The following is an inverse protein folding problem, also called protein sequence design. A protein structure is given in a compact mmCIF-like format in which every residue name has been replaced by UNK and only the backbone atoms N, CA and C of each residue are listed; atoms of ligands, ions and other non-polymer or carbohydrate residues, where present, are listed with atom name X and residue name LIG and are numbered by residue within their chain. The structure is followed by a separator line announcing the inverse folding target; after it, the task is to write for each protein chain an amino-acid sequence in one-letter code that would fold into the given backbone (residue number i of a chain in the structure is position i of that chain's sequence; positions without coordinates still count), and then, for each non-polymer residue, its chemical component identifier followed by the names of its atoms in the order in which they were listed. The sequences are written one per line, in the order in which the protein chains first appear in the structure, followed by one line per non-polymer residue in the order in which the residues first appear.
data_IF_619187434538
#
_entry.id   IF_619187434538
#
_cell.length_a   1.000
_cell.length_b   1.000
_cell.length_c   1.000
_cell.angle_alpha   90.00
_cell.angle_beta   90.00
_cell.angle_gamma   90.00
#
_symmetry.space_group_name_H-M   'P 1'
#
loop_
_entity.id
_entity.type
_entity.pdbx_description
1 polymer ?
#
# COMPACT_ATOMS: atom_id res chain seq x y z
N UNK A 1 6.60 16.21 -10.74
CA UNK A 1 6.40 17.12 -11.81
C UNK A 1 5.37 18.33 -10.75
N UNK A 2 4.94 17.85 -10.38
CA UNK A 2 3.45 19.62 -10.02
C UNK A 2 4.85 20.09 -9.19
N UNK A 3 5.66 19.88 -8.05
CA UNK A 3 5.96 20.35 -6.98
C UNK A 3 7.10 20.88 -7.40
N UNK A 4 7.94 20.15 -8.20
CA UNK A 4 9.07 21.08 -8.96
C UNK A 4 8.26 22.53 -9.93
N UNK A 5 7.12 22.76 -10.33
CA UNK A 5 6.29 23.57 -11.20
C UNK A 5 6.18 24.52 -10.19
N UNK A 6 5.95 24.26 -9.13
CA UNK A 6 5.29 24.91 -7.97
C UNK A 6 6.35 25.68 -7.41
N UNK A 7 7.35 25.03 -6.87
CA UNK A 7 9.04 25.45 -6.90
C UNK A 7 9.36 26.86 -7.53
N UNK A 8 9.25 26.39 -8.94
CA UNK A 8 9.49 27.44 -10.16
C UNK A 8 8.96 28.57 -9.87
N UNK A 9 7.30 28.71 -10.00
CA UNK A 9 6.37 29.58 -9.87
C UNK A 9 6.83 30.72 -8.43
N UNK A 10 7.01 30.07 -7.70
CA UNK A 10 7.57 30.52 -6.07
C UNK A 10 8.65 31.29 -6.28
N UNK A 11 9.66 30.87 -6.89
CA UNK A 11 10.95 31.55 -7.60
C UNK A 11 10.65 33.18 -8.29
N UNK A 12 9.47 32.34 -9.39
CA UNK A 12 9.50 33.27 -10.47
C UNK A 12 9.00 34.75 -9.93
N UNK A 13 8.00 34.40 -8.71
CA UNK A 13 7.24 35.45 -8.38
C UNK A 13 7.75 36.65 -7.71
N UNK A 14 7.97 37.49 -8.06
CA UNK A 14 8.49 38.72 -7.55
C UNK A 14 8.03 39.89 -6.20
N UNK A 15 7.02 38.87 -5.84
CA UNK A 15 5.70 39.60 -4.36
C UNK A 15 5.40 38.34 -3.92
N UNK A 16 6.24 37.30 -3.81
CA UNK A 16 5.73 36.17 -2.88
C UNK A 16 6.72 36.55 -1.47
N UNK A 17 7.51 37.14 -1.40
CA UNK A 17 7.29 38.22 0.56
C UNK A 17 6.36 38.78 0.94
N UNK A 18 5.15 39.37 -0.18
CA UNK A 18 4.59 40.38 0.48
C UNK A 18 3.04 39.98 0.21
N UNK A 19 2.96 38.95 -0.16
CA UNK A 19 1.70 38.21 -0.34
C UNK A 19 1.38 37.52 1.06
N UNK A 20 0.42 38.26 2.01
CA UNK A 20 0.17 37.96 3.44
C UNK A 20 -1.14 37.16 3.13
N UNK A 21 -1.54 36.80 2.18
CA UNK A 21 -3.28 36.39 1.88
C UNK A 21 -3.28 34.57 2.51
N UNK A 22 -3.78 34.28 3.04
CA UNK A 22 -3.83 32.47 3.69
C UNK A 22 -3.83 31.77 2.39
N UNK A 23 -4.99 32.35 1.28
CA UNK A 23 -4.97 31.60 0.35
C UNK A 23 -3.96 31.33 -0.37
N UNK A 24 -3.10 32.26 -0.86
CA UNK A 24 -1.72 32.21 -1.43
C UNK A 24 -0.94 30.91 -0.75
N UNK A 25 -0.93 30.65 0.57
CA UNK A 25 -0.37 29.29 1.07
C UNK A 25 -0.80 28.23 0.64
N UNK A 26 -2.56 28.13 0.36
CA UNK A 26 -3.47 27.11 0.25
C UNK A 26 -3.03 26.88 -1.59
N UNK A 27 -2.99 27.80 -2.09
CA UNK A 27 -2.39 27.48 -3.65
C UNK A 27 -1.01 27.37 -4.28
N UNK A 28 -0.30 28.16 -3.29
CA UNK A 28 0.80 28.43 -3.66
C UNK A 28 2.15 27.01 -3.14
N UNK A 29 1.79 26.56 -1.74
CA UNK A 29 2.43 25.80 -0.98
C UNK A 29 2.97 24.57 -1.99
N UNK A 30 4.44 24.39 -2.00
CA UNK A 30 5.30 23.48 -2.70
C UNK A 30 4.90 22.01 -1.66
N UNK A 31 5.18 22.46 -0.59
CA UNK A 31 4.91 21.00 0.81
C UNK A 31 3.45 20.91 0.85
N UNK A 32 2.83 20.46 -0.43
CA UNK A 32 1.52 19.75 -0.13
C UNK A 32 1.96 18.58 -0.20
N UNK A 33 1.59 17.47 1.24
CA UNK A 33 2.07 16.31 1.15
C UNK A 33 1.16 15.34 0.77
N UNK A 34 -0.05 15.52 0.08
CA UNK A 34 -1.55 14.98 0.12
C UNK A 34 -0.80 13.61 -1.28
N UNK A 35 -0.16 13.60 -2.32
CA UNK A 35 0.72 13.06 -3.09
C UNK A 35 1.57 12.41 -2.94
N UNK A 36 2.36 12.74 -1.38
CA UNK A 36 3.36 12.09 -0.64
C UNK A 36 2.85 10.76 -0.09
N UNK A 37 1.73 11.43 0.44
CA UNK A 37 0.93 10.89 1.76
C UNK A 37 0.82 9.17 0.70
N UNK A 38 -0.11 9.63 0.10
CA UNK A 38 -1.00 8.48 -1.31
C UNK A 38 0.09 7.56 -1.89
N UNK A 39 1.58 8.43 -2.44
CA UNK A 39 2.38 7.42 -3.04
C UNK A 39 3.08 6.70 -2.02
N UNK A 40 3.30 7.61 -0.79
CA UNK A 40 4.44 6.55 0.01
C UNK A 40 3.73 5.58 1.01
N UNK A 41 2.64 5.73 1.48
CA UNK A 41 1.41 4.69 2.32
C UNK A 41 0.61 4.36 1.99
N UNK A 42 0.06 4.53 0.20
CA UNK A 42 -1.01 4.07 0.05
C UNK A 42 -2.29 4.02 0.93
N UNK A 43 -2.08 5.52 1.22
CA UNK A 43 -3.50 5.57 1.85
C UNK A 43 -4.23 6.73 1.54
N UNK A 44 -5.92 6.71 2.00
CA UNK A 44 -6.66 7.59 1.25
C UNK A 44 -6.01 8.80 1.93
N UNK A 45 -6.45 10.13 1.02
CA UNK A 45 -6.21 11.55 1.69
C UNK A 45 -7.22 11.88 3.36
N UNK A 46 -7.74 10.73 3.94
CA UNK A 46 -8.05 11.37 5.45
C UNK A 46 -6.70 11.00 6.46
N UNK A 47 -5.97 10.57 6.36
CA UNK A 47 -4.32 9.54 6.94
C UNK A 47 -3.87 10.85 6.52
N UNK A 48 -3.47 12.15 5.80
CA UNK A 48 -3.12 13.30 5.49
C UNK A 48 -3.50 14.66 6.83
N UNK A 49 -4.94 14.48 7.34
CA UNK A 49 -5.34 15.03 7.89
C UNK A 49 -5.19 14.43 9.79
N UNK A 50 -5.08 13.28 9.61
CA UNK A 50 -4.82 12.32 10.91
C UNK A 50 -3.31 12.16 11.64
N UNK A 51 -2.57 12.89 10.21
CA UNK A 51 -0.83 12.11 10.32
C UNK A 51 -0.65 10.91 10.00
N UNK A 52 0.59 10.88 10.53
CA UNK A 52 1.26 9.50 9.83
C UNK A 52 0.86 8.39 11.12
N UNK A 53 1.16 8.79 12.09
CA UNK A 53 0.85 8.00 13.37
C UNK A 53 -0.55 7.14 13.25
N UNK A 54 -1.79 7.82 12.88
CA UNK A 54 -2.51 7.22 12.57
C UNK A 54 -2.85 6.02 11.25
N UNK A 55 -1.51 6.19 10.66
CA UNK A 55 -1.67 4.80 9.36
C UNK A 55 -1.41 3.65 10.07
N UNK A 56 -2.25 2.87 9.60
CA UNK A 56 -1.71 1.09 10.37
C UNK A 56 -0.55 0.56 9.66
N UNK A 57 -0.79 0.27 8.65
CA UNK A 57 0.38 0.08 7.32
C UNK A 57 1.37 0.93 6.28
N UNK A 58 1.90 1.03 5.93
CA UNK A 58 2.72 1.89 4.77
C UNK A 58 3.54 0.55 4.12
N UNK A 59 3.38 0.82 2.91
CA UNK A 59 4.15 -0.15 2.10
C UNK A 59 5.31 0.15 0.99
N UNK A 60 6.42 -0.86 0.43
CA UNK A 60 7.74 0.09 -0.29
C UNK A 60 7.63 -1.13 -1.01
N UNK A 61 7.86 -1.10 -2.49
CA UNK A 61 7.96 -1.50 -3.38
C UNK A 61 10.11 -1.78 -3.33
N UNK A 62 9.96 -3.45 -3.13
CA UNK A 62 11.02 -3.99 -2.55
C UNK A 62 11.69 -4.22 -4.52
N UNK A 63 10.73 -4.36 -5.15
CA UNK A 63 11.42 -4.53 -7.03
C UNK A 63 12.25 -3.54 -7.65
N UNK A 64 11.98 -1.71 -6.78
CA UNK A 64 12.63 -0.39 -7.12
C UNK A 64 13.45 0.23 -6.30
N UNK A 65 12.73 -0.41 -4.94
CA UNK A 65 14.15 -0.49 -3.56
C UNK A 65 13.65 1.25 -2.95
N UNK A 66 12.28 1.26 -3.12
CA UNK A 66 11.74 2.83 -3.22
C UNK A 66 9.83 2.60 -1.76
N UNK A 67 9.98 3.61 -1.35
CA UNK A 67 9.21 3.82 -0.46
C UNK A 67 7.55 3.65 -1.49
N UNK A 68 6.26 3.43 -0.58
CA UNK A 68 4.91 3.58 -1.77
C UNK A 68 4.79 2.05 -2.87
N UNK A 69 3.53 1.88 -2.64
CA UNK A 69 3.13 0.50 -3.72
C UNK A 69 4.14 0.74 -4.96
N UNK A 70 4.42 -1.00 -5.52
CA UNK A 70 4.77 -0.92 -6.66
C UNK A 70 3.71 -0.01 -7.95
N UNK A 71 4.35 -0.48 -8.70
CA UNK A 71 3.39 0.32 -10.22
C UNK A 71 2.24 -0.64 -10.23
N UNK A 72 0.95 -0.59 -10.94
CA UNK A 72 0.11 -1.60 -10.96
C UNK A 72 -0.41 -2.19 -9.56
N UNK A 73 0.09 -1.56 -8.46
CA UNK A 73 -0.31 -2.41 -7.42
C UNK A 73 -1.70 -1.40 -6.43
N UNK A 74 -2.78 -1.88 -6.25
CA UNK A 74 -3.52 -1.52 -5.67
C UNK A 74 -3.59 -2.13 -3.95
N UNK A 75 -3.70 -0.83 -2.97
CA UNK A 75 -4.05 -1.59 -1.40
C UNK A 75 -5.25 -1.14 -1.10
N UNK A 76 -6.09 -1.72 0.23
CA UNK A 76 -7.38 -1.22 0.56
C UNK A 76 -7.38 -1.62 1.47
N UNK A 77 -7.39 -1.06 2.96
CA UNK A 77 -7.79 -1.14 4.27
C UNK A 77 -9.25 -1.53 4.22
N UNK A 78 -10.08 -2.77 4.43
CA UNK A 78 -11.28 -2.95 4.33
C UNK A 78 -11.53 -2.66 5.96
N UNK A 79 -11.04 -3.39 6.92
CA UNK A 79 -11.52 -3.11 7.96
C UNK A 79 -9.92 -2.94 9.33
N UNK A 80 -10.60 -1.99 9.98
CA UNK A 80 -9.42 -1.50 11.39
C UNK A 80 -10.25 -2.09 12.43
N UNK A 81 -9.59 -2.71 13.17
CA UNK A 81 -9.73 -3.01 14.78
C UNK A 81 -8.41 -1.97 15.84
N UNK A 82 -8.83 -2.49 16.48
CA UNK A 82 -7.49 -2.36 17.69
C UNK A 82 -6.36 -3.50 17.80
N UNK A 83 -6.62 -4.30 17.23
CA UNK A 83 -5.91 -6.02 17.27
C UNK A 83 -5.81 -6.54 15.72
N UNK A 84 -6.57 -5.49 14.94
CA UNK A 84 -6.05 -5.96 13.66
C UNK A 84 -6.37 -5.44 12.82
N UNK A 85 -6.03 -5.41 11.07
CA UNK A 85 -5.91 -4.66 10.09
C UNK A 85 -5.90 -5.84 8.66
N UNK A 86 -7.36 -5.91 8.46
CA UNK A 86 -7.46 -6.40 6.73
C UNK A 86 -7.53 -5.33 5.66
N UNK A 87 -6.60 -5.61 4.86
CA UNK A 87 -5.89 -5.72 3.94
C UNK A 87 -6.44 -6.07 2.36
N UNK A 88 -6.86 -5.59 1.54
CA UNK A 88 -6.85 -5.67 -0.10
C UNK A 88 -5.68 -5.90 -0.55
N UNK A 89 -4.98 -6.86 -1.30
CA UNK A 89 -4.05 -5.62 -2.12
C UNK A 89 -4.19 -6.65 -3.64
N UNK A 90 -3.85 -5.76 -4.45
CA UNK A 90 -4.41 -6.38 -6.22
C UNK A 90 -3.01 -6.38 -6.99
N UNK A 91 -2.65 -6.59 -7.87
CA UNK A 91 -1.61 -6.67 -9.07
C UNK A 91 -2.68 -6.29 -10.23
N UNK A 92 -2.69 -4.88 -10.82
CA UNK A 92 -3.40 -4.90 -11.97
C UNK A 92 -2.56 -5.30 -12.93
N UNK A 93 -1.27 -5.64 -12.63
CA UNK A 93 -0.43 -6.23 -14.28
C UNK A 93 -0.49 -7.20 -14.98
N UNK A 94 -1.21 -7.80 -16.32
CA UNK A 94 -1.49 -8.70 -16.72
C UNK A 94 -0.52 -9.75 -16.86
N UNK A 95 1.12 -9.44 -17.02
CA UNK A 95 2.01 -10.01 -17.19
C UNK A 95 3.10 -10.18 -16.11
N UNK A 96 3.35 -9.32 -14.90
CA UNK A 96 4.17 -9.08 -14.16
C UNK A 96 4.10 -9.49 -12.77
N UNK A 97 4.66 -10.38 -12.39
CA UNK A 97 4.74 -10.10 -10.48
C UNK A 97 4.90 -9.09 -9.70
N UNK A 98 4.73 -8.62 -8.95
CA UNK A 98 5.25 -7.71 -8.05
C UNK A 98 5.32 -8.05 -6.35
N UNK A 99 6.29 -7.74 -6.29
CA UNK A 99 7.55 -7.40 -4.95
C UNK A 99 6.92 -6.50 -3.71
N UNK A 100 6.29 -6.63 -2.82
CA UNK A 100 6.07 -5.66 -1.87
C UNK A 100 6.52 -5.94 -0.48
N UNK A 101 7.02 -4.80 0.38
CA UNK A 101 6.75 -4.87 1.55
C UNK A 101 5.54 -4.17 2.47
N UNK A 102 4.99 -4.88 3.56
CA UNK A 102 3.80 -4.27 3.94
C UNK A 102 4.93 -4.32 5.71
N UNK A 103 4.28 -2.35 5.80
CA UNK A 103 5.05 -2.24 7.12
C UNK A 103 4.10 -2.44 8.64
N UNK A 104 4.70 -2.47 9.48
CA UNK A 104 3.21 -2.61 10.44
C UNK A 104 3.86 -0.97 11.23
N UNK A 105 2.58 -0.05 10.83
CA UNK A 105 2.49 1.32 11.23
C UNK A 105 3.72 2.21 10.41
N UNK A 106 3.41 3.31 10.41
CA UNK A 106 4.26 4.58 9.43
C UNK A 106 5.76 4.75 10.02
N UNK A 107 6.33 4.05 10.91
CA UNK A 107 7.72 4.19 11.45
C UNK A 107 7.95 2.50 11.33
N UNK A 108 7.10 1.29 11.62
CA UNK A 108 7.75 0.25 12.02
C UNK A 108 7.57 0.06 13.39
N UNK A 109 6.38 1.26 14.61
CA UNK A 109 6.21 1.54 15.60
C UNK A 109 5.26 0.28 16.07
N UNK A 110 4.50 -0.54 15.26
CA UNK A 110 3.58 -1.84 15.61
C UNK A 110 4.18 -2.94 15.31
N UNK A 111 3.85 -4.28 15.27
CA UNK A 111 4.49 -5.73 14.94
C UNK A 111 2.95 -6.36 14.72
N UNK A 112 3.31 -7.34 13.62
CA UNK A 112 2.85 -8.07 13.29
C UNK A 112 2.28 -9.63 14.09
N UNK A 113 1.68 -9.92 14.53
CA UNK A 113 1.37 -11.20 15.28
C UNK A 113 1.50 -12.54 13.71
N UNK A 114 -0.36 -12.70 13.54
CA UNK A 114 -0.21 -13.93 12.62
C UNK A 114 -0.83 -12.96 11.80
N UNK A 115 -0.68 -13.57 10.71
CA UNK A 115 -1.72 -13.70 8.91
C UNK A 115 -2.55 -14.73 8.68
N UNK A 116 -3.41 -14.06 8.85
CA UNK A 116 -4.95 -14.98 7.77
C UNK A 116 -5.12 -14.42 6.43
N UNK A 117 -4.96 -15.83 5.40
CA UNK A 117 -5.17 -15.41 4.12
C UNK A 117 -5.69 -16.76 3.24
N UNK A 118 -6.56 -16.52 2.51
CA UNK A 118 -6.83 -17.58 1.49
C UNK A 118 -5.80 -17.45 -0.22
N UNK A 119 -5.38 -18.79 0.40
CA UNK A 119 -4.00 -19.71 -0.69
C UNK A 119 -5.10 -19.67 -1.50
N UNK A 120 -4.54 -20.06 -2.86
CA UNK A 120 -5.73 -20.56 -4.14
C UNK A 120 -4.24 -21.83 -3.90
N UNK A 121 -5.41 -23.29 -3.80
CA UNK A 121 -4.77 -24.46 -3.88
C UNK A 121 -5.26 -25.10 -5.30
N UNK A 122 -5.93 -24.60 -6.30
CA UNK A 122 -6.72 -25.49 -7.83
C UNK A 122 -5.47 -25.01 -8.63
N UNK A 123 -4.62 -25.84 -9.13
CA UNK A 123 -3.85 -25.82 -10.11
C UNK A 123 -5.38 -25.79 -12.00
N UNK A 124 -4.51 -24.61 -12.35
CA UNK A 124 -5.29 -24.43 -13.90
C UNK A 124 -5.24 -26.03 -14.73
N UNK A 125 -6.63 -26.60 -14.00
CA UNK A 125 -7.09 -27.83 -15.14
C UNK A 125 -6.31 -27.55 -16.56
N UNK A 126 -5.10 -28.49 -16.84
CA UNK A 126 -4.68 -27.94 -18.47
C UNK A 126 -5.77 -28.41 -19.22
N UNK A 127 -6.73 -28.70 -19.22
CA UNK A 127 -7.85 -29.66 -20.51
C UNK A 127 -9.85 -28.39 -20.16
N UNK A 128 -9.29 -27.43 -21.42
CA UNK A 128 -10.84 -26.62 -21.05
C UNK A 128 -12.24 -27.38 -21.60
N UNK A 129 -11.82 -28.63 -22.09
CA UNK A 129 -12.85 -29.55 -22.69
C UNK A 129 -13.13 -29.13 -24.68
N UNK A 130 -13.38 -29.34 -24.53
CA UNK A 130 -13.08 -29.04 -26.54
C UNK A 130 -14.40 -28.15 -26.83
N UNK A 131 -13.78 -27.95 -27.81
CA UNK A 131 -14.52 -27.15 -28.50
C UNK A 131 -16.34 -26.37 -29.02
N UNK A 132 -16.62 -27.08 -28.02
CA UNK A 132 -18.24 -26.87 -27.97
C UNK A 132 -18.68 -26.55 -26.63
N UNK A 133 -17.77 -26.19 -25.49
CA UNK A 133 -18.29 -26.27 -23.87
C UNK A 133 -18.54 -24.73 -23.81
N UNK A 134 -19.63 -24.23 -23.54
CA UNK A 134 -19.60 -23.22 -22.29
C UNK A 134 -18.44 -23.03 -21.79
N UNK A 135 -17.70 -21.54 -21.65
CA UNK A 135 -16.77 -21.90 -21.20
C UNK A 135 -17.07 -21.11 -19.64
N UNK A 136 -16.94 -22.42 -18.74
CA UNK A 136 -17.41 -22.16 -17.43
C UNK A 136 -15.65 -21.62 -17.26
N UNK A 137 -15.79 -20.70 -16.24
CA UNK A 137 -14.10 -20.60 -15.65
C UNK A 137 -14.13 -21.24 -14.47
N UNK A 138 -12.83 -22.02 -14.45
CA UNK A 138 -12.96 -23.50 -13.36
C UNK A 138 -12.82 -22.74 -11.55
N UNK A 139 -13.89 -22.76 -11.04
CA UNK A 139 -14.00 -22.53 -9.98
C UNK A 139 -12.90 -22.55 -8.85
N UNK A 140 -12.21 -21.45 -8.36
CA UNK A 140 -10.71 -20.97 -8.16
C UNK A 140 -11.00 -21.87 -6.47
N UNK A 141 -10.60 -22.92 -6.58
CA UNK A 141 -10.29 -23.49 -4.54
C UNK A 141 -9.78 -22.49 -3.80
N UNK A 142 -9.70 -22.03 -2.82
CA UNK A 142 -8.96 -21.39 -1.89
C UNK A 142 -9.12 -22.53 -0.61
N UNK A 143 -7.91 -21.99 -0.09
CA UNK A 143 -7.77 -22.70 1.28
C UNK A 143 -7.29 -21.56 2.45
N UNK A 144 -8.30 -21.38 3.26
CA UNK A 144 -7.80 -20.67 4.23
C UNK A 144 -6.15 -20.72 4.96
N UNK A 145 -5.05 -20.29 5.03
CA UNK A 145 -4.04 -20.78 5.81
C UNK A 145 -3.75 -19.68 6.53
N UNK A 146 -2.71 -19.86 7.81
CA UNK A 146 -2.31 -18.99 8.58
C UNK A 146 -0.80 -18.73 8.67
N UNK A 147 -0.08 -18.06 8.73
CA UNK A 147 1.23 -18.27 9.37
C UNK A 147 1.39 -16.95 10.03
N UNK A 148 2.92 -17.68 10.77
CA UNK A 148 3.61 -16.29 11.74
C UNK A 148 4.43 -15.69 11.44
N UNK A 149 4.23 -14.21 11.82
CA UNK A 149 4.59 -12.93 11.44
C UNK A 149 6.03 -12.76 12.13
N UNK A 150 5.49 -12.39 13.01
CA UNK A 150 6.02 -11.72 14.89
C UNK A 150 7.32 -10.69 14.29
N UNK A 151 6.94 -9.95 12.84
CA UNK A 151 7.78 -8.93 12.98
C UNK A 151 7.25 -8.10 12.31
N UNK A 152 7.97 -6.49 12.16
CA UNK A 152 7.23 -5.35 11.95
C UNK A 152 7.17 -5.06 10.55
N UNK A 153 7.54 -5.93 9.92
CA UNK A 153 7.43 -6.27 8.17
C UNK A 153 6.86 -7.75 7.60
N UNK A 154 6.34 -7.59 6.98
CA UNK A 154 5.69 -8.81 5.88
C UNK A 154 5.96 -8.37 4.56
N UNK A 155 6.25 -9.32 3.58
CA UNK A 155 7.36 -9.46 2.38
C UNK A 155 6.02 -10.17 1.49
N UNK A 156 5.58 -9.73 0.30
CA UNK A 156 4.20 -10.49 -0.02
C UNK A 156 4.48 -10.32 -1.85
N UNK A 157 4.60 -11.21 -2.11
CA UNK A 157 4.47 -11.40 -3.59
C UNK A 157 3.28 -11.84 -4.61
N UNK A 158 3.00 -10.99 -5.12
CA UNK A 158 1.55 -10.74 -5.67
C UNK A 158 1.88 -10.99 -7.31
N UNK A 159 1.18 -12.30 -7.58
CA UNK A 159 1.19 -12.77 -8.96
C UNK A 159 0.88 -12.14 -9.95
N UNK A 160 0.69 -11.83 -11.36
CA UNK A 160 0.07 -11.18 -12.10
C UNK A 160 -1.17 -11.37 -12.14
N UNK A 161 -1.99 -10.37 -12.26
CA UNK A 161 -3.47 -10.15 -12.28
C UNK A 161 -3.96 -10.79 -11.13
N UNK A 162 -3.58 -10.80 -9.81
CA UNK A 162 -3.95 -11.92 -8.96
C UNK A 162 -4.10 -10.34 -7.24
N UNK A 163 -5.33 -10.98 -6.44
CA UNK A 163 -5.63 -10.16 -5.20
C UNK A 163 -5.64 -11.25 -4.01
N UNK A 164 -5.26 -10.49 -3.28
CA UNK A 164 -4.98 -11.35 -2.10
C UNK A 164 -5.81 -10.37 -0.34
N UNK A 165 -6.25 -11.36 0.03
CA UNK A 165 -6.35 -10.59 1.27
C UNK A 165 -5.84 -10.83 2.46
N UNK A 166 -5.13 -10.44 3.17
CA UNK A 166 -4.76 -10.44 4.65
C UNK A 166 -5.33 -9.91 5.65
N UNK A 167 -5.53 -10.32 6.28
CA UNK A 167 -6.11 -10.34 7.62
C UNK A 167 -4.55 -10.70 8.96
N UNK A 168 -4.28 -9.05 9.14
CA UNK A 168 -3.04 -9.07 10.20
C UNK A 168 -3.54 -8.83 11.57
N UNK A 169 -3.19 -9.79 12.62
CA UNK A 169 -3.05 -9.47 13.63
C UNK A 169 -2.13 -8.42 14.14
N UNK A 170 -2.50 -7.60 14.93
CA UNK A 170 -1.54 -6.40 14.87
C UNK A 170 -1.38 -5.88 16.50
N UNK A 171 0.06 -5.62 16.83
CA UNK A 171 0.11 -5.33 18.49
C UNK A 171 0.59 -3.60 18.22
N UNK A 172 0.40 -2.95 19.02
CA UNK A 172 0.36 -1.55 18.17
C UNK A 172 1.48 -1.35 19.43
N UNK A 173 2.46 0.41 18.79
CA UNK A 173 3.26 0.39 19.59
C UNK A 173 4.50 -0.12 21.01
N UNK A 174 4.43 -1.65 20.25
CA UNK A 174 5.78 -2.18 20.45
C UNK A 174 7.07 -2.28 20.14
N UNK A 175 7.19 -1.17 19.21
CA UNK A 175 8.94 -1.01 18.73
C UNK A 175 9.03 0.66 18.86
N UNK A 176 10.32 0.94 19.25
CA UNK A 176 10.84 2.48 19.08
C UNK A 176 10.67 2.74 17.65
N UNK A 177 10.04 3.91 16.98
CA UNK A 177 9.81 4.06 15.58
C UNK A 177 11.06 4.23 14.81
N UNK A 178 11.20 4.27 13.83
CA UNK A 178 12.24 3.92 13.15
C UNK A 178 12.22 4.63 12.00
N UNK A 179 12.86 5.36 10.94
CA UNK A 179 12.79 5.70 9.67
C UNK A 179 13.43 4.92 8.75
N UNK A 180 14.44 3.52 9.24
CA UNK A 180 15.12 2.78 8.47
C UNK A 180 13.74 1.90 7.70
N UNK A 181 14.49 1.78 6.09
CA UNK A 181 13.44 1.50 5.22
C UNK A 181 13.89 0.21 5.37
N UNK A 182 12.66 -0.82 5.38
CA UNK A 182 13.09 -2.15 5.33
C UNK A 182 13.57 -3.01 3.68
N UNK A 183 13.96 -2.49 3.03
CA UNK A 183 14.15 -2.62 1.75
C UNK A 183 16.02 -2.41 1.13
#
# INVERSE_FOLDING_TARGET
QMLCRRVAQLHADPHVGTRHHIHHWQWGNPVSAEALVQLTLGAPQPIYNGGLLHSRLRFFDNGRKRQGLPEDVGALVEKLTATRTVVRLVNLSPTESRQLIVQAGAFSEHRFGTVEYNARTSEWPGDLGGYAGTYTSPALSTELRKADVNASHLSVELPAGMEITLDLATERYVNDPSYAMPI
#
